data_IF_499818660245
#
_entry.id   IF_499818660245
#
_cell.length_a   1.000
_cell.length_b   1.000
_cell.length_c   1.000
_cell.angle_alpha   90.00
_cell.angle_beta   90.00
_cell.angle_gamma   90.00
#
_symmetry.space_group_name_H-M   'P 1'
#
loop_
_entity.id
_entity.type
_entity.pdbx_description
1 polymer ?
#
# COMPACT_ATOMS: atom_id res chain seq x y z
N UNK A 1 -9.83 13.27 -12.96
CA UNK A 1 -9.68 12.15 -12.94
C UNK A 1 -9.20 11.97 -11.65
N UNK A 2 -9.92 10.70 -11.13
CA UNK A 2 -9.23 10.59 -9.73
C UNK A 2 -7.65 9.73 -9.78
N UNK A 3 -7.10 10.65 -8.95
CA UNK A 3 -5.58 9.94 -8.95
C UNK A 3 -5.32 9.09 -7.55
N UNK A 4 -5.92 8.75 -6.73
CA UNK A 4 -5.87 7.85 -5.40
C UNK A 4 -5.69 6.54 -5.77
N UNK A 5 -4.56 6.43 -4.58
CA UNK A 5 -4.30 5.18 -4.39
C UNK A 5 -4.44 4.32 -2.97
N UNK A 6 -5.33 3.28 -3.02
CA UNK A 6 -5.13 2.32 -2.32
C UNK A 6 -4.09 1.29 -1.37
N UNK A 7 -3.29 1.29 -0.81
CA UNK A 7 -2.52 0.06 0.33
C UNK A 7 -2.38 -0.50 0.64
N UNK A 8 -2.88 -1.87 0.30
CA UNK A 8 -2.97 -3.00 1.23
C UNK A 8 -1.64 -3.71 1.69
N UNK A 9 -1.30 -5.03 2.30
CA UNK A 9 -0.66 -5.64 2.88
C UNK A 9 -0.74 -6.10 4.25
N UNK A 10 -0.28 -7.14 4.57
CA UNK A 10 -0.10 -7.65 6.21
C UNK A 10 0.70 -6.71 6.53
N UNK A 11 0.10 -6.66 8.45
CA UNK A 11 0.98 -6.26 9.42
C UNK A 11 2.74 -6.43 8.92
N UNK A 12 3.61 -5.05 8.93
CA UNK A 12 4.93 -5.38 8.80
C UNK A 12 5.52 -5.60 7.15
N UNK A 13 4.37 -5.54 6.32
CA UNK A 13 5.10 -5.64 4.81
C UNK A 13 5.71 -4.48 4.81
N UNK A 14 5.54 -3.21 5.34
CA UNK A 14 6.89 -2.04 4.85
C UNK A 14 6.16 -1.08 3.84
N UNK A 15 4.42 -0.61 4.16
CA UNK A 15 3.56 -0.31 3.70
C UNK A 15 3.66 1.37 4.39
N UNK A 16 4.05 1.36 5.43
CA UNK A 16 3.99 2.55 6.41
C UNK A 16 5.32 3.52 6.11
N UNK A 17 6.49 2.28 5.86
CA UNK A 17 7.68 2.80 5.73
C UNK A 17 7.86 3.34 4.42
N UNK A 18 7.11 2.80 3.49
CA UNK A 18 6.94 3.08 1.76
C UNK A 18 6.74 4.44 1.63
N UNK A 19 5.15 4.53 2.55
CA UNK A 19 4.65 6.13 2.21
C UNK A 19 5.76 7.23 2.73
N UNK A 20 5.99 6.77 3.86
CA UNK A 20 6.82 7.63 5.13
C UNK A 20 8.39 8.12 4.04
N UNK A 21 8.85 7.05 3.63
CA UNK A 21 10.36 7.77 3.06
C UNK A 21 9.94 8.08 1.84
N UNK A 22 9.06 7.55 0.95
CA UNK A 22 9.27 8.31 -0.59
C UNK A 22 8.21 9.79 -0.29
N UNK A 23 7.10 9.69 0.10
CA UNK A 23 6.55 10.65 0.11
C UNK A 23 6.40 11.93 1.09
N UNK A 24 6.91 11.63 2.30
CA UNK A 24 7.41 12.41 3.39
C UNK A 24 8.26 12.79 3.80
N UNK A 25 9.66 11.95 2.90
CA UNK A 25 10.93 12.33 3.09
C UNK A 25 11.57 11.73 4.80
N UNK A 26 10.80 10.51 4.70
CA UNK A 26 11.45 10.34 6.06
C UNK A 26 12.80 9.70 5.73
N UNK A 27 13.71 9.62 7.16
CA UNK A 27 14.54 8.81 6.66
C UNK A 27 14.45 7.15 6.85
N UNK A 28 15.49 6.34 6.24
CA UNK A 28 15.01 5.10 6.39
C UNK A 28 15.58 4.36 7.77
N UNK A 29 16.29 5.01 8.82
CA UNK A 29 16.82 4.37 9.38
C UNK A 29 15.35 4.68 10.53
N UNK A 30 14.72 6.16 10.52
CA UNK A 30 13.29 6.25 11.79
C UNK A 30 12.65 5.36 10.96
N UNK A 31 12.55 4.58 10.19
CA UNK A 31 11.11 3.86 10.21
C UNK A 31 11.09 2.53 11.01
N UNK A 32 12.32 2.48 11.62
CA UNK A 32 12.08 0.70 12.93
C UNK A 32 10.89 1.63 14.01
N UNK A 33 10.74 3.23 13.98
CA UNK A 33 9.80 3.69 15.31
C UNK A 33 8.83 3.86 14.88
N UNK A 34 8.29 3.35 13.72
CA UNK A 34 6.72 3.64 13.42
C UNK A 34 5.93 2.76 13.94
N UNK A 35 4.70 3.43 14.14
CA UNK A 35 3.41 2.70 14.69
C UNK A 35 2.57 2.03 13.88
N UNK A 36 2.46 1.04 14.43
CA UNK A 36 1.19 0.14 13.57
C UNK A 36 0.11 0.96 13.45
N UNK A 37 -0.45 0.57 11.65
CA UNK A 37 -1.68 1.60 11.26
C UNK A 37 -2.86 0.40 11.56
N UNK A 38 -3.67 1.14 12.87
CA UNK A 38 -4.57 0.03 13.44
C UNK A 38 -6.19 0.23 12.41
N UNK A 39 -6.36 1.47 11.55
CA UNK A 39 -7.08 1.82 11.03
C UNK A 39 -6.62 2.50 9.46
N UNK A 40 -7.93 2.53 8.33
CA UNK A 40 -7.35 2.89 7.40
C UNK A 40 -6.92 4.84 7.61
N UNK A 41 -5.67 4.85 7.15
CA UNK A 41 -4.98 6.28 7.29
C UNK A 41 -5.09 6.74 5.94
N UNK A 42 -4.77 8.17 5.59
CA UNK A 42 -4.80 8.50 4.25
C UNK A 42 -3.22 9.89 4.32
N UNK A 43 -2.52 10.22 3.34
CA UNK A 43 -1.84 11.00 3.22
C UNK A 43 -2.14 11.56 1.79
N UNK A 44 -1.75 12.95 1.42
CA UNK A 44 -2.08 13.20 0.80
C UNK A 44 -0.62 14.03 0.08
N UNK A 45 -0.37 14.21 -1.09
CA UNK A 45 0.71 13.85 -1.40
C UNK A 45 0.51 14.91 -2.95
N UNK A 46 1.34 16.21 -2.93
CA UNK A 46 1.38 17.20 -3.76
C UNK A 46 2.91 16.93 -4.38
N UNK A 47 2.71 16.69 -5.78
CA UNK A 47 3.89 17.08 -6.51
C UNK A 47 3.86 18.12 -7.86
N UNK A 48 4.70 19.18 -6.96
CA UNK A 48 4.22 20.43 -7.56
C UNK A 48 3.08 20.97 -7.57
N UNK A 49 2.52 21.86 -8.84
CA UNK A 49 0.73 22.83 -8.68
C UNK A 49 -0.27 22.04 -9.53
N UNK A 50 0.38 20.87 -10.27
CA UNK A 50 -0.74 19.71 -11.06
C UNK A 50 -0.91 18.39 -10.88
N UNK A 51 0.00 18.07 -9.86
CA UNK A 51 -0.56 16.61 -9.37
C UNK A 51 -1.00 16.34 -7.90
N UNK A 52 -1.79 16.22 -7.85
CA UNK A 52 -2.36 15.95 -6.52
C UNK A 52 -2.98 14.43 -6.72
N UNK A 53 -2.93 13.74 -5.50
CA UNK A 53 -3.65 12.14 -4.97
C UNK A 53 -3.51 11.93 -3.39
N UNK A 54 -4.34 11.27 -2.93
CA UNK A 54 -4.34 10.64 -1.70
C UNK A 54 -3.91 9.80 -1.74
N UNK A 55 -2.94 8.68 -0.90
CA UNK A 55 -2.94 7.53 -0.25
C UNK A 55 -3.62 7.05 0.59
N UNK A 56 -4.49 5.89 0.63
CA UNK A 56 -5.25 5.59 1.50
C UNK A 56 -4.48 3.98 1.53
N UNK A 57 -3.78 3.77 3.37
CA UNK A 57 -2.87 3.20 3.97
C UNK A 57 -3.78 2.22 4.34
N UNK A 58 -4.30 1.00 4.33
CA UNK A 58 -5.10 0.11 5.02
C UNK A 58 -3.87 -0.93 6.13
N UNK A 59 -4.91 -0.64 6.98
CA UNK A 59 -4.93 -1.96 8.52
C UNK A 59 -3.81 -3.38 7.79
N UNK A 60 -2.28 -3.51 8.34
CA UNK A 60 -2.29 -4.83 8.47
C UNK A 60 -2.90 -6.04 8.53
N UNK A 61 -3.86 -6.18 9.31
CA UNK A 61 -4.97 -6.74 10.18
C UNK A 61 -6.19 -6.29 8.93
N UNK A 62 -6.32 -5.61 8.03
CA UNK A 62 -7.74 -5.67 7.24
C UNK A 62 -8.60 -6.27 6.64
N UNK A 63 -9.56 -6.64 7.00
CA UNK A 63 -10.72 -7.45 6.89
C UNK A 63 -12.01 -6.91 5.74
N UNK A 64 -12.09 -7.67 4.45
CA UNK A 64 -12.76 -6.96 3.63
C UNK A 64 -14.47 -7.13 4.00
N UNK A 65 -15.00 -8.21 4.48
CA UNK A 65 -16.02 -8.80 5.09
C UNK A 65 -16.46 -7.50 6.23
N UNK A 66 -15.70 -6.90 6.91
CA UNK A 66 -15.85 -5.88 8.28
C UNK A 66 -15.58 -4.29 7.21
N UNK A 67 -15.78 -4.11 6.47
CA UNK A 67 -15.45 -3.33 5.70
C UNK A 67 -16.24 -1.45 6.12
N UNK A 68 -15.98 -0.81 6.28
CA UNK A 68 -16.80 0.60 6.63
C UNK A 68 -16.93 1.37 5.95
N UNK A 69 -17.85 1.97 5.41
CA UNK A 69 -18.38 2.89 4.45
C UNK A 69 -17.36 3.56 4.01
N UNK A 70 -16.60 4.37 4.66
CA UNK A 70 -15.53 5.15 4.23
C UNK A 70 -14.22 4.58 3.33
N UNK A 71 -14.03 3.17 3.74
CA UNK A 71 -13.27 2.32 3.51
C UNK A 71 -13.77 1.66 1.85
N UNK A 72 -14.55 1.46 1.95
CA UNK A 72 -15.33 1.10 0.58
C UNK A 72 -15.85 2.39 -0.69
N UNK A 73 -15.98 3.31 -0.17
CA UNK A 73 -15.95 4.53 -0.89
C UNK A 73 -14.30 5.08 -1.22
N UNK A 74 -13.19 4.69 -0.68
CA UNK A 74 -11.60 5.20 -0.68
C UNK A 74 -11.39 3.90 -2.05
N UNK A 75 -11.60 2.65 -2.08
CA UNK A 75 -11.55 1.48 -3.00
C UNK A 75 -12.28 1.66 -4.23
N UNK A 76 -14.03 1.79 -4.42
CA UNK A 76 -14.24 2.17 -5.38
C UNK A 76 -13.87 3.61 -5.57
N UNK A 77 -13.16 4.56 -5.56
CA UNK A 77 -13.11 5.44 -6.12
C UNK A 77 -11.75 5.76 -6.80
N UNK A 78 -10.42 4.97 -5.70
CA UNK A 78 -9.04 4.96 -6.29
C UNK A 78 -8.60 4.25 -7.68
N UNK A 79 -7.94 4.87 -8.08
CA UNK A 79 -7.36 4.38 -9.27
C UNK A 79 -6.55 3.41 -9.52
N UNK A 80 -5.92 3.34 -8.58
CA UNK A 80 -4.81 2.03 -8.48
C UNK A 80 -4.51 1.44 -7.09
N UNK A 81 -5.12 -0.05 -7.15
CA UNK A 81 -4.52 -0.58 -5.51
C UNK A 81 -3.23 -1.27 -5.63
N UNK A 82 -2.81 -1.07 -4.43
CA UNK A 82 -1.11 -1.38 -4.42
C UNK A 82 -1.39 -3.04 -3.35
N UNK A 83 -1.15 -4.21 -3.25
CA UNK A 83 -0.79 -4.90 -2.16
C UNK A 83 0.77 -5.21 -1.93
N UNK A 84 1.25 -4.74 -0.87
CA UNK A 84 2.75 -4.92 -0.68
C UNK A 84 3.03 -6.35 0.32
N UNK A 85 3.83 -7.31 -0.44
CA UNK A 85 4.56 -8.50 -0.29
C UNK A 85 6.04 -8.26 0.62
N UNK A 86 5.83 -8.61 1.52
CA UNK A 86 7.37 -8.45 2.37
C UNK A 86 7.84 -10.26 2.06
N UNK A 87 8.46 -10.30 0.65
CA UNK A 87 9.25 -11.29 0.38
C UNK A 87 10.27 -11.77 1.21
N UNK A 88 10.54 -11.42 2.62
CA UNK A 88 11.26 -12.76 3.38
C UNK A 88 10.57 -13.41 4.45
N UNK A 89 9.21 -12.59 4.35
CA UNK A 89 8.14 -13.47 5.20
C UNK A 89 7.60 -14.74 4.68
N UNK A 90 8.52 -15.45 3.63
CA UNK A 90 8.26 -16.97 2.90
C UNK A 90 6.98 -17.56 2.88
N UNK A 91 6.27 -17.67 1.79
CA UNK A 91 5.51 -18.77 1.44
C UNK A 91 4.11 -19.34 2.33
N UNK A 92 3.98 -19.14 3.42
CA UNK A 92 2.86 -19.54 4.16
C UNK A 92 1.71 -18.85 4.65
N UNK A 93 1.88 -17.57 3.81
CA UNK A 93 1.00 -16.68 3.90
C UNK A 93 0.43 -16.32 2.51
N UNK A 94 0.60 -16.51 1.75
CA UNK A 94 0.98 -16.15 0.41
C UNK A 94 -0.14 -17.13 -0.41
N UNK A 95 -0.50 -17.87 0.48
CA UNK A 95 -1.61 -19.14 -0.26
C UNK A 95 -2.80 -18.54 0.03
N UNK A 96 -2.82 -17.72 1.02
CA UNK A 96 -3.82 -17.10 1.84
C UNK A 96 -4.29 -15.53 1.54
N UNK A 97 -3.68 -15.09 1.25
CA UNK A 97 -3.54 -13.75 0.28
C UNK A 97 -4.22 -14.01 -1.21
N UNK A 98 -3.58 -15.49 -1.88
CA UNK A 98 -4.24 -15.67 -3.33
C UNK A 98 -6.14 -15.34 -2.69
N UNK A 99 -6.89 -15.37 -1.92
CA UNK A 99 -7.96 -15.78 -1.82
C UNK A 99 -9.12 -14.47 -0.80
N UNK A 100 -8.21 -13.29 -0.90
CA UNK A 100 -8.66 -12.26 0.04
C UNK A 100 -9.23 -10.90 -0.56
N UNK A 101 -7.92 -10.01 -1.00
CA UNK A 101 -8.00 -8.57 -1.62
C UNK A 101 -8.23 -8.73 -3.23
N UNK A 102 -7.47 -10.17 -3.82
CA UNK A 102 -7.65 -10.08 -5.15
C UNK A 102 -9.04 -10.59 -5.86
N UNK A 103 -9.89 -11.39 -4.61
CA UNK A 103 -11.02 -11.67 -5.33
C UNK A 103 -12.40 -10.76 -4.88
N UNK A 104 -11.82 -9.31 -4.28
CA UNK A 104 -12.69 -8.01 -4.92
C UNK A 104 -12.19 -7.42 -5.80
N UNK A 105 -12.90 -7.41 -6.70
CA UNK A 105 -13.26 -6.39 -7.83
C UNK A 105 -12.86 -6.92 -9.29
N UNK A 106 -13.06 -8.26 -9.53
CA UNK A 106 -12.96 -8.61 -10.76
C UNK A 106 -13.99 -7.88 -11.73
N UNK A 107 -14.21 -6.83 -11.95
CA UNK A 107 -14.69 -5.80 -13.16
C UNK A 107 -13.26 -4.92 -13.70
N UNK A 108 -12.69 -4.23 -13.53
CA UNK A 108 -11.47 -3.83 -14.21
C UNK A 108 -9.48 -4.16 -13.75
N UNK A 109 -9.33 -5.37 -14.06
CA UNK A 109 -7.75 -5.80 -13.97
C UNK A 109 -6.62 -4.77 -13.92
N UNK A 110 -7.13 -3.77 -14.61
CA UNK A 110 -6.16 -2.65 -15.15
C UNK A 110 -5.82 -1.80 -13.81
N UNK A 111 -6.58 -2.40 -12.75
CA UNK A 111 -6.09 -1.51 -11.45
C UNK A 111 -5.46 -1.97 -10.22
N UNK A 112 -5.00 -2.69 -10.30
CA UNK A 112 -4.47 -4.20 -9.72
C UNK A 112 -2.65 -3.86 -9.88
N UNK A 113 -1.70 -4.18 -8.84
CA UNK A 113 -0.62 -3.64 -8.91
C UNK A 113 -0.02 -4.73 -8.00
N UNK A 114 0.73 -5.88 -8.01
CA UNK A 114 0.96 -6.73 -6.94
C UNK A 114 3.06 -6.03 -6.69
N UNK A 115 3.39 -5.25 -5.95
CA UNK A 115 5.15 -4.71 -5.93
C UNK A 115 5.30 -6.16 -4.65
N UNK A 116 6.20 -6.64 -5.30
CA UNK A 116 7.10 -7.50 -4.44
C UNK A 116 8.59 -7.01 -3.95
N UNK A 117 8.84 -6.38 -2.70
CA UNK A 117 9.45 -5.32 -1.53
C UNK A 117 10.77 -5.96 -2.33
N UNK A 118 11.27 -6.94 -3.15
CA UNK A 118 13.13 -7.06 -3.37
C UNK A 118 13.41 -6.10 -4.31
N UNK A 119 12.61 -6.07 -4.92
CA UNK A 119 12.99 -4.57 -6.24
C UNK A 119 13.54 -3.78 -6.03
N UNK A 120 12.86 -3.07 -4.42
CA UNK A 120 13.76 -1.58 -4.36
C UNK A 120 14.75 -1.26 -3.60
N UNK A 121 15.56 -2.35 -3.22
CA UNK A 121 16.93 -2.10 -2.41
C UNK A 121 17.99 -2.51 -3.71
N UNK A 122 17.18 -2.95 -4.61
CA UNK A 122 18.42 -2.85 -5.78
C UNK A 122 18.80 -1.37 -6.92
N UNK A 123 17.83 -0.56 -6.82
CA UNK A 123 17.51 0.94 -7.25
C UNK A 123 18.50 1.71 -6.64
N UNK A 124 19.14 1.47 -5.35
CA UNK A 124 19.73 2.42 -4.76
C UNK A 124 20.88 2.25 -4.35
N UNK A 125 21.53 1.42 -5.23
CA UNK A 125 23.08 1.04 -4.94
C UNK A 125 23.74 1.15 -6.30
N UNK A 126 23.34 1.76 -7.31
CA UNK A 126 23.50 2.27 -8.78
C UNK A 126 24.14 3.19 -9.09
N UNK A 127 23.90 4.44 -7.87
CA UNK A 127 24.27 5.58 -8.09
C UNK A 127 25.44 6.25 -7.07
N UNK A 128 26.26 5.24 -7.04
CA UNK A 128 27.37 6.23 -6.74
C UNK A 128 28.37 5.43 -7.79
#
# INVERSE_FOLDING_TARGET
>A
MNNDICMFGLTKSGKTSMIRVIFQKLEIFRTFQLDPTNRMESVTVNLGSHIHFKIYEFSGHYDLNDSQPPEIAAMETCSLMIYVIDSQNHLMRLYNIQDKPFRLQNKDPLKSILINLKLLNLYTYSAY
#
